data_IF_036437893002
#
_entry.id   IF_036437893002
#
_cell.length_a   1.000
_cell.length_b   1.000
_cell.length_c   1.000
_cell.angle_alpha   90.00
_cell.angle_beta   90.00
_cell.angle_gamma   90.00
#
_symmetry.space_group_name_H-M   'P 1'
#
loop_
_entity.id
_entity.type
_entity.pdbx_description
1 polymer ?
#
# COMPACT_ATOMS: atom_id res chain seq x y z
N UNK A 1 12.30 -23.46 12.33
CA UNK A 1 11.31 -22.29 12.57
C UNK A 1 12.27 -21.29 12.29
N UNK A 2 11.87 -20.05 11.28
CA UNK A 2 12.47 -19.18 11.26
C UNK A 2 12.12 -17.83 12.16
N UNK A 3 12.78 -17.68 13.03
CA UNK A 3 12.87 -16.55 13.73
C UNK A 3 12.35 -15.08 13.42
N UNK A 4 10.83 -15.03 13.87
CA UNK A 4 10.69 -13.82 13.99
C UNK A 4 11.38 -12.49 14.53
N UNK A 5 11.40 -11.50 14.40
CA UNK A 5 12.17 -10.64 15.22
C UNK A 5 10.86 -9.72 15.30
N UNK A 6 11.06 -9.18 16.59
CA UNK A 6 9.67 -8.18 16.69
C UNK A 6 10.28 -6.86 17.46
N UNK A 7 10.35 -5.43 16.44
CA UNK A 7 11.18 -4.40 17.09
C UNK A 7 9.61 -3.54 17.24
N UNK A 8 9.84 -2.53 18.34
CA UNK A 8 9.23 -1.31 18.65
C UNK A 8 9.70 0.16 18.50
N UNK A 9 8.68 0.75 17.34
CA UNK A 9 9.02 1.98 17.03
C UNK A 9 7.98 3.35 16.97
N UNK A 10 8.66 4.15 17.13
CA UNK A 10 7.90 5.66 17.39
C UNK A 10 8.35 6.35 16.32
N UNK A 11 7.34 7.28 15.85
CA UNK A 11 7.25 8.16 14.72
C UNK A 11 6.59 9.22 14.76
N UNK A 12 7.29 10.53 15.20
CA UNK A 12 6.55 11.80 15.29
C UNK A 12 6.01 12.71 14.30
N UNK A 13 6.94 12.55 12.90
CA UNK A 13 6.04 13.01 11.62
C UNK A 13 6.98 12.36 10.58
N UNK A 14 6.07 12.65 9.66
CA UNK A 14 6.64 11.99 8.21
C UNK A 14 6.83 13.06 7.28
N UNK A 15 8.35 13.18 6.84
CA UNK A 15 8.73 13.92 5.72
C UNK A 15 9.36 13.00 4.39
N UNK A 16 8.57 13.25 3.56
CA UNK A 16 8.95 12.28 2.24
C UNK A 16 8.73 13.19 0.88
N UNK A 17 9.85 13.33 0.11
CA UNK A 17 9.87 13.97 -1.32
C UNK A 17 9.74 12.63 -2.75
N UNK A 18 8.92 12.31 -3.44
CA UNK A 18 8.73 11.34 -4.36
C UNK A 18 9.61 11.88 -5.43
N UNK A 19 10.21 10.94 -6.30
CA UNK A 19 10.77 11.29 -7.24
C UNK A 19 10.21 10.58 -9.06
N UNK A 20 9.21 9.64 -8.22
CA UNK A 20 9.21 8.97 -9.28
C UNK A 20 7.37 8.92 -9.33
N UNK A 21 7.17 10.20 -8.94
CA UNK A 21 5.24 10.43 -9.53
C UNK A 21 5.19 11.17 -10.66
N UNK A 22 4.13 11.05 -11.15
CA UNK A 22 3.81 11.62 -12.43
C UNK A 22 2.62 12.52 -12.33
N UNK A 23 2.22 13.96 -13.44
CA UNK A 23 1.64 14.69 -13.19
C UNK A 23 0.39 13.88 -13.12
N UNK A 24 -0.33 14.22 -12.26
CA UNK A 24 -2.03 14.04 -11.81
C UNK A 24 -2.46 14.56 -13.18
N UNK A 25 -3.75 13.99 -14.10
CA UNK A 25 -4.89 14.75 -14.24
C UNK A 25 -5.75 14.91 -13.93
N UNK A 26 -6.11 16.11 -13.93
CA UNK A 26 -7.06 17.14 -13.53
C UNK A 26 -9.01 16.32 -13.52
N UNK A 27 -9.64 16.54 -13.13
CA UNK A 27 -11.21 16.60 -12.83
C UNK A 27 -12.08 17.41 -12.34
N UNK A 28 -12.80 18.14 -12.46
CA UNK A 28 -13.87 18.43 -11.67
C UNK A 28 -14.60 17.83 -11.04
N UNK A 29 -14.99 17.76 -9.47
CA UNK A 29 -15.48 17.29 -8.67
C UNK A 29 -17.31 16.86 -9.49
N UNK A 30 -17.77 17.75 -9.77
CA UNK A 30 -18.80 17.84 -10.30
C UNK A 30 -19.08 16.73 -11.82
N UNK A 31 -18.21 16.90 -12.15
CA UNK A 31 -18.01 15.38 -13.69
C UNK A 31 -16.64 14.33 -13.39
N UNK A 32 -16.53 14.30 -11.54
CA UNK A 32 -15.48 13.01 -11.60
C UNK A 32 -16.96 11.93 -11.63
N UNK A 33 -16.49 11.11 -11.83
CA UNK A 33 -17.01 9.74 -11.55
C UNK A 33 -16.50 8.27 -11.58
N UNK A 34 -16.74 7.49 -10.32
CA UNK A 34 -15.54 6.81 -10.03
C UNK A 34 -15.07 5.61 -10.71
N UNK A 35 -16.26 4.95 -11.42
CA UNK A 35 -16.40 4.10 -12.48
C UNK A 35 -15.44 4.67 -13.67
N UNK A 36 -15.29 5.82 -14.25
CA UNK A 36 -15.04 6.52 -15.05
C UNK A 36 -13.54 6.80 -15.32
N UNK A 37 -13.12 7.31 -13.97
CA UNK A 37 -12.11 8.38 -13.59
C UNK A 37 -10.75 6.98 -13.41
N UNK A 38 -9.59 7.51 -13.82
CA UNK A 38 -8.66 6.98 -13.83
C UNK A 38 -8.47 6.52 -12.75
N UNK A 39 -6.96 5.05 -12.01
CA UNK A 39 -6.84 4.79 -11.10
C UNK A 39 -6.49 5.81 -9.64
N UNK A 40 -5.98 6.48 -10.43
CA UNK A 40 -5.38 8.25 -9.50
C UNK A 40 -5.68 9.52 -10.56
N UNK A 41 -5.82 10.69 -9.48
CA UNK A 41 -5.48 11.77 -10.15
C UNK A 41 -5.64 12.51 -9.16
N UNK A 42 -6.19 14.06 -9.39
CA UNK A 42 -6.72 15.56 -8.88
C UNK A 42 -8.32 15.62 -9.15
N UNK A 43 -8.94 15.72 -8.04
CA UNK A 43 -10.24 16.58 -8.46
C UNK A 43 -9.89 17.46 -7.62
N UNK A 44 -10.26 18.62 -8.96
CA UNK A 44 -10.57 19.86 -8.65
C UNK A 44 -12.11 20.35 -7.92
N UNK A 45 -12.31 20.88 -6.99
CA UNK A 45 -13.59 22.01 -6.81
C UNK A 45 -13.06 23.28 -7.02
N UNK A 46 -13.71 24.46 -7.11
CA UNK A 46 -14.01 26.06 -6.90
C UNK A 46 -12.76 26.46 -6.03
N UNK A 47 -12.83 25.72 -4.79
CA UNK A 47 -11.69 26.78 -3.85
C UNK A 47 -10.69 25.78 -2.97
N UNK A 48 -10.44 24.11 -3.75
CA UNK A 48 -9.71 23.36 -3.34
C UNK A 48 -9.85 22.28 -4.50
N UNK A 49 -8.19 21.37 -4.39
CA UNK A 49 -7.99 20.30 -5.27
C UNK A 49 -7.69 18.80 -4.30
N UNK A 50 -8.17 17.96 -4.32
CA UNK A 50 -7.58 17.10 -3.60
C UNK A 50 -6.98 16.04 -4.60
N UNK A 51 -5.74 14.89 -4.12
CA UNK A 51 -5.48 13.78 -5.09
C UNK A 51 -6.43 12.76 -5.05
N UNK A 52 -6.57 12.10 -5.90
CA UNK A 52 -7.48 10.61 -5.11
C UNK A 52 -6.54 9.68 -6.07
N UNK A 53 -6.65 8.00 -5.23
CA UNK A 53 -6.05 6.83 -6.04
C UNK A 53 -7.18 5.99 -5.08
N UNK A 54 -7.81 4.65 -6.32
CA UNK A 54 -8.57 4.48 -6.69
C UNK A 54 -8.27 2.64 -6.47
N UNK A 55 -8.71 1.88 -5.73
CA UNK A 55 -8.79 0.42 -5.15
C UNK A 55 -9.74 -0.33 -6.45
N UNK A 56 -9.02 -1.67 -7.03
CA UNK A 56 -10.10 -2.27 -7.41
C UNK A 56 -10.26 -3.02 -6.10
N UNK A 57 -9.70 -3.59 -5.40
CA UNK A 57 -9.89 -4.83 -4.14
C UNK A 57 -9.26 -4.03 -3.19
N UNK A 58 -9.87 -4.45 -1.65
CA UNK A 58 -9.46 -3.70 -0.50
C UNK A 58 -7.79 -4.57 -0.43
N UNK A 59 -7.53 -5.58 -1.02
CA UNK A 59 -5.96 -6.47 -0.56
C UNK A 59 -5.19 -5.69 -1.53
N UNK A 60 -4.48 -5.41 -0.59
CA UNK A 60 -2.79 -4.93 -1.11
C UNK A 60 -2.23 -4.63 -2.37
N UNK A 61 -2.30 -6.36 -2.30
CA UNK A 61 -1.50 -7.28 -2.95
C UNK A 61 -1.60 -7.75 -4.70
N UNK A 62 -3.08 -7.01 -4.68
CA UNK A 62 -4.20 -6.51 -6.30
C UNK A 62 -3.64 -5.71 -6.67
N UNK A 63 -3.64 -5.37 -7.90
CA UNK A 63 -3.26 -4.17 -8.84
C UNK A 63 -2.92 -2.58 -8.57
N UNK A 64 -1.60 -3.23 -7.42
CA UNK A 64 -0.38 -2.01 -7.42
C UNK A 64 -1.45 -0.86 -6.50
N UNK A 65 -1.77 -0.96 -5.01
CA UNK A 65 -2.99 0.15 -4.40
C UNK A 65 -1.40 1.00 -4.02
N UNK A 66 -0.74 0.74 -3.26
CA UNK A 66 0.28 1.39 -2.93
C UNK A 66 1.30 2.45 -3.98
N UNK A 67 1.49 1.63 -4.87
CA UNK A 67 2.33 2.37 -6.21
C UNK A 67 1.10 4.09 -6.95
N UNK A 68 0.20 3.13 -6.66
CA UNK A 68 -1.29 4.46 -6.97
C UNK A 68 -0.96 5.87 -5.61
N UNK A 69 -1.29 5.31 -4.48
CA UNK A 69 -0.97 6.22 -3.42
C UNK A 69 0.29 6.82 -2.94
N UNK A 70 1.44 5.99 -3.81
CA UNK A 70 2.81 6.69 -4.26
C UNK A 70 2.87 7.74 -4.97
N UNK A 71 2.43 7.66 -5.85
CA UNK A 71 1.93 8.89 -7.19
C UNK A 71 1.50 10.16 -7.17
N UNK A 72 0.52 9.67 -5.81
CA UNK A 72 -0.29 10.97 -5.81
C UNK A 72 -0.04 12.13 -4.40
N UNK A 73 1.17 11.29 -3.67
CA UNK A 73 1.50 11.59 -2.09
C UNK A 73 2.69 12.87 -2.15
N UNK A 74 2.61 13.18 -3.28
CA UNK A 74 3.59 14.97 -3.37
C UNK A 74 2.44 16.05 -3.05
N UNK A 75 0.95 15.65 -3.11
CA UNK A 75 0.13 16.55 -3.43
C UNK A 75 -0.32 16.87 -1.38
N UNK A 76 -0.91 18.01 -1.10
CA UNK A 76 -1.25 18.54 -0.19
C UNK A 76 -2.26 17.89 0.61
N UNK A 77 -3.19 17.37 0.24
CA UNK A 77 -4.57 16.46 0.67
C UNK A 77 -4.36 15.39 -0.62
N UNK A 78 -4.67 14.14 0.23
CA UNK A 78 -4.71 12.92 -0.56
C UNK A 78 -5.88 11.99 0.32
N UNK A 79 -6.85 11.34 -0.48
CA UNK A 79 -7.61 10.33 -0.39
C UNK A 79 -6.90 9.17 -0.89
N UNK A 80 -7.81 7.94 -0.39
CA UNK A 80 -8.01 6.71 -1.02
C UNK A 80 -9.09 5.86 -1.10
N UNK A 81 -9.73 5.62 -2.33
CA UNK A 81 -11.46 5.21 -2.62
C UNK A 81 -10.95 3.56 -2.68
N UNK A 82 -11.18 2.79 -1.47
CA UNK A 82 -11.55 1.71 -1.16
C UNK A 82 -12.81 0.72 -0.91
N UNK A 83 -12.66 -0.37 -1.71
CA UNK A 83 -14.04 -1.53 -1.25
C UNK A 83 -14.24 -1.84 -0.55
N UNK A 84 -14.85 -1.70 0.86
CA UNK A 84 -14.93 -2.79 2.50
C UNK A 84 -14.80 -4.21 1.52
N UNK A 85 -15.28 -4.43 0.70
CA UNK A 85 -15.66 -5.95 0.30
C UNK A 85 -15.28 -5.96 -1.20
N UNK A 86 -14.88 -7.13 -1.94
CA UNK A 86 -14.47 -7.39 -3.49
C UNK A 86 -15.05 -8.74 -3.22
N UNK A 87 -16.45 -9.53 -3.65
CA UNK A 87 -16.64 -10.66 -3.73
C UNK A 87 -16.62 -10.87 -5.63
N UNK A 88 -15.57 -11.82 -5.76
CA UNK A 88 -15.86 -12.47 -7.16
C UNK A 88 -17.30 -13.82 -7.69
N UNK A 89 -17.81 -13.72 -6.48
CA UNK A 89 -18.57 -15.01 -6.95
C UNK A 89 -17.91 -16.56 -6.25
N UNK A 90 -18.60 -17.60 -6.39
CA UNK A 90 -18.17 -18.63 -5.47
C UNK A 90 -16.44 -19.03 -6.20
N UNK A 91 -16.56 -19.10 -7.72
CA UNK A 91 -15.47 -19.47 -8.35
C UNK A 91 -14.16 -18.30 -8.53
N UNK A 92 -14.29 -17.37 -7.48
CA UNK A 92 -13.45 -16.13 -7.59
C UNK A 92 -12.97 -16.18 -6.15
N UNK A 93 -11.85 -15.07 -5.82
CA UNK A 93 -11.67 -14.64 -4.45
C UNK A 93 -12.68 -13.62 -4.07
N UNK A 94 -12.36 -13.32 -2.90
CA UNK A 94 -13.69 -12.69 -1.39
C UNK A 94 -12.20 -11.94 -0.95
N UNK A 95 -12.31 -10.67 -1.16
CA UNK A 95 -10.73 -10.19 -0.19
C UNK A 95 -12.06 -8.89 0.04
N UNK A 96 -11.35 -8.53 1.64
CA UNK A 96 -12.10 -8.09 2.33
C UNK A 96 -11.03 -6.94 3.04
N UNK A 97 -11.09 -5.26 3.46
CA UNK A 97 -10.39 -4.96 3.80
C UNK A 97 -9.93 -4.80 5.40
N UNK A 98 -8.56 -4.55 5.11
CA UNK A 98 -7.77 -5.05 6.80
C UNK A 98 -7.47 -4.24 7.89
N UNK A 99 -7.24 -4.34 8.73
CA UNK A 99 -6.79 -3.28 9.60
C UNK A 99 -5.66 -2.67 9.23
N UNK A 100 -5.21 -3.57 9.16
CA UNK A 100 -3.18 -3.01 8.70
C UNK A 100 -3.60 -1.97 7.05
N UNK A 101 -4.41 -1.79 6.97
CA UNK A 101 -4.54 -1.15 5.50
C UNK A 101 -5.10 0.59 6.20
N UNK A 102 -5.66 0.29 7.22
CA UNK A 102 -5.86 1.72 7.68
C UNK A 102 -4.99 2.59 8.53
N UNK A 103 -4.34 1.58 9.38
CA UNK A 103 -2.86 2.01 9.89
C UNK A 103 -1.76 2.56 8.76
N UNK A 104 -1.91 1.95 7.66
CA UNK A 104 -0.93 2.66 6.61
C UNK A 104 -1.15 4.21 6.28
N UNK A 105 -2.87 4.18 6.37
CA UNK A 105 -3.43 5.76 5.77
C UNK A 105 -3.59 6.55 6.49
N UNK A 106 -3.52 6.11 7.87
CA UNK A 106 -3.24 6.80 9.84
C UNK A 106 -1.79 7.30 9.75
N UNK A 107 -1.18 6.42 9.76
CA UNK A 107 0.44 7.17 9.47
C UNK A 107 0.79 7.73 8.84
N UNK A 108 0.05 8.07 7.29
CA UNK A 108 0.73 8.68 6.30
C UNK A 108 0.12 9.88 5.82
N UNK A 109 -1.47 10.31 6.87
CA UNK A 109 -2.39 11.15 6.63
C UNK A 109 -2.75 11.20 5.59
N UNK A 110 -3.17 9.88 4.95
CA UNK A 110 -4.27 9.62 4.09
C UNK A 110 -5.42 9.54 4.33
N UNK A 111 -6.31 10.54 3.83
CA UNK A 111 -8.11 9.89 4.00
C UNK A 111 -8.80 8.83 3.46
N UNK A 112 -9.19 8.21 3.71
CA UNK A 112 -10.29 6.71 3.56
C UNK A 112 -11.13 7.04 3.21
N UNK A 113 -11.69 6.86 2.13
CA UNK A 113 -12.94 6.55 1.28
C UNK A 113 -13.24 5.18 0.85
N UNK A 114 -14.39 5.02 2.16
CA UNK A 114 -15.01 3.98 1.86
C UNK A 114 -15.65 3.47 1.26
N UNK A 115 -15.85 2.55 0.32
CA UNK A 115 -16.59 2.06 -1.04
C UNK A 115 -17.29 0.49 -1.01
N UNK A 116 -18.11 0.14 -1.76
CA UNK A 116 -18.63 -0.25 -2.22
C UNK A 116 -19.35 -0.90 -3.42
N UNK A 117 -19.60 -2.13 -3.91
CA UNK A 117 -20.56 -2.14 -5.40
C UNK A 117 -21.16 -2.65 -5.45
N UNK A 118 -21.85 -1.94 -6.51
CA UNK A 118 -23.44 -1.92 -6.36
C UNK A 118 -23.91 -2.52 -7.53
N UNK A 119 -23.54 -2.85 -8.54
CA UNK A 119 -23.69 -3.26 -9.50
C UNK A 119 -22.40 -4.32 -10.29
N UNK A 120 -22.56 -5.27 -10.59
CA UNK A 120 -21.68 -6.69 -11.43
C UNK A 120 -22.40 -7.02 -12.26
N UNK A 121 -21.25 -7.74 -13.42
CA UNK A 121 -21.88 -8.75 -14.30
C UNK A 121 -21.01 -10.00 -14.30
N UNK A 122 -21.71 -11.09 -14.70
CA UNK A 122 -21.39 -12.88 -15.05
C UNK A 122 -20.23 -12.52 -15.75
N UNK A 123 -19.03 -12.83 -15.64
CA UNK A 123 -18.09 -13.36 -16.36
C UNK A 123 -18.88 -13.90 -17.36
N UNK A 124 -18.46 -13.22 -18.91
CA UNK A 124 -18.11 -13.70 -19.80
C UNK A 124 -17.06 -14.30 -20.64
N UNK A 125 -15.59 -14.25 -19.50
CA UNK A 125 -14.30 -14.15 -20.18
C UNK A 125 -14.39 -15.78 -20.93
N UNK A 126 -13.34 -16.22 -21.53
CA UNK A 126 -13.02 -17.60 -22.40
C UNK A 126 -12.47 -17.91 -21.09
N UNK A 127 -12.74 -19.55 -20.74
CA UNK A 127 -13.02 -20.12 -19.92
C UNK A 127 -13.63 -19.76 -18.55
N UNK A 128 -14.26 -18.50 -18.53
CA UNK A 128 -15.46 -18.67 -17.21
C UNK A 128 -16.70 -18.47 -17.49
N UNK A 129 -17.61 -18.59 -19.07
CA UNK A 129 -18.90 -18.54 -18.87
C UNK A 129 -19.95 -19.35 -18.24
N UNK A 130 -19.21 -21.01 -17.84
CA UNK A 130 -19.61 -21.66 -16.56
C UNK A 130 -19.61 -21.30 -15.44
N UNK A 131 -18.86 -20.73 -15.00
CA UNK A 131 -18.29 -20.22 -13.77
C UNK A 131 -18.88 -19.13 -12.92
N UNK A 132 -19.36 -19.81 -11.66
CA UNK A 132 -19.90 -18.59 -10.94
C UNK A 132 -19.07 -17.30 -10.38
N UNK A 133 -18.65 -16.11 -11.21
CA UNK A 133 -17.61 -15.75 -11.57
C UNK A 133 -18.71 -14.35 -11.53
N UNK A 134 -18.19 -13.09 -10.88
CA UNK A 134 -18.46 -11.92 -11.55
C UNK A 134 -17.24 -11.00 -11.67
N UNK A 135 -17.71 -10.34 -12.52
CA UNK A 135 -16.81 -8.93 -13.81
C UNK A 135 -17.34 -7.72 -13.58
N UNK A 136 -16.83 -6.98 -14.12
CA UNK A 136 -17.38 -5.69 -14.27
C UNK A 136 -18.02 -4.54 -13.00
N UNK A 137 -17.47 -4.77 -11.95
CA UNK A 137 -18.10 -4.59 -10.75
C UNK A 137 -17.92 -2.92 -10.36
N UNK A 138 -19.07 -2.21 -10.45
CA UNK A 138 -18.96 -1.06 -10.38
C UNK A 138 -19.53 -0.24 -9.13
N UNK A 139 -18.59 0.74 -8.37
CA UNK A 139 -19.23 1.43 -7.34
C UNK A 139 -20.81 2.06 -7.34
N UNK A 140 -21.32 2.59 -6.00
CA UNK A 140 -22.07 3.49 -6.30
C UNK A 140 -21.40 4.73 -5.98
N UNK A 141 -21.75 5.43 -7.29
CA UNK A 141 -20.50 7.11 -7.42
C UNK A 141 -21.08 7.74 -6.41
N UNK A 142 -22.40 7.90 -6.07
CA UNK A 142 -22.93 8.85 -5.86
C UNK A 142 -22.35 8.91 -4.32
N UNK A 143 -22.65 7.91 -3.42
CA UNK A 143 -22.18 7.62 -2.00
C UNK A 143 -20.39 7.79 -1.64
N UNK A 144 -19.49 7.27 -2.91
CA UNK A 144 -18.22 8.14 -2.98
C UNK A 144 -18.08 9.32 -3.01
N UNK A 145 -18.77 9.87 -4.02
CA UNK A 145 -18.50 11.31 -4.28
C UNK A 145 -19.26 12.11 -2.96
N UNK A 146 -20.35 11.81 -2.37
CA UNK A 146 -20.49 12.63 -0.58
C UNK A 146 -19.71 12.27 0.04
N UNK A 147 -18.79 11.00 0.71
CA UNK A 147 -17.70 11.11 1.25
C UNK A 147 -16.45 12.18 0.97
N UNK A 148 -16.47 12.01 -0.24
CA UNK A 148 -15.38 13.21 -1.09
C UNK A 148 -15.82 14.53 -0.68
N UNK A 149 -16.47 14.53 -1.34
CA UNK A 149 -17.32 16.42 -0.75
C UNK A 149 -17.14 16.79 0.78
N UNK A 150 -17.61 15.85 1.88
CA UNK A 150 -17.50 15.58 2.99
C UNK A 150 -16.13 15.77 3.54
N UNK A 151 -14.82 15.39 3.12
CA UNK A 151 -13.97 15.24 3.47
C UNK A 151 -13.22 16.68 2.75
N UNK A 152 -13.53 16.94 1.78
CA UNK A 152 -13.10 18.26 1.02
C UNK A 152 -13.51 19.93 2.03
N UNK A 153 -14.51 19.32 2.87
CA UNK A 153 -15.06 20.48 3.50
C UNK A 153 -14.18 20.23 5.24
N UNK A 154 -13.92 18.62 5.19
CA UNK A 154 -12.59 18.41 6.85
C UNK A 154 -11.98 19.23 6.61
N UNK A 155 -11.27 19.49 7.92
CA UNK A 155 -10.53 20.19 8.78
C UNK A 155 -9.43 19.75 9.18
N UNK A 156 -9.87 18.69 10.28
CA UNK A 156 -8.73 18.03 10.33
C UNK A 156 -8.02 16.82 10.55
N UNK A 157 -6.77 16.32 10.55
CA UNK A 157 -6.23 15.21 9.85
C UNK A 157 -6.57 14.04 8.99
N UNK A 158 -5.92 13.08 8.69
CA UNK A 158 -6.75 12.00 7.99
C UNK A 158 -7.36 11.06 9.41
N UNK A 159 -6.08 11.21 9.95
CA UNK A 159 -6.19 10.24 11.34
C UNK A 159 -7.35 10.44 12.02
N UNK A 160 -8.02 11.24 12.38
CA UNK A 160 -8.91 11.88 13.06
C UNK A 160 -10.90 11.73 11.96
N UNK A 161 -10.45 11.92 10.41
CA UNK A 161 -11.53 11.71 9.77
C UNK A 161 -11.72 9.88 9.61
N UNK A 162 -10.43 9.31 9.46
CA UNK A 162 -10.40 7.63 9.47
C UNK A 162 -10.97 7.03 10.94
N UNK A 163 -10.25 7.79 11.96
CA UNK A 163 -10.87 7.39 13.23
C UNK A 163 -12.89 7.28 13.46
N UNK A 164 -13.59 8.37 12.83
CA UNK A 164 -14.75 8.32 12.96
C UNK A 164 -15.48 8.18 11.98
N UNK A 165 -14.65 7.50 10.66
CA UNK A 165 -15.35 6.39 9.61
C UNK A 165 -15.43 5.54 9.89
N UNK A 166 -14.66 4.90 10.77
CA UNK A 166 -14.67 3.52 11.34
C UNK A 166 -15.38 3.11 12.83
N UNK A 167 -15.28 4.29 13.59
CA UNK A 167 -16.10 4.22 14.74
C UNK A 167 -17.71 4.17 14.35
N UNK A 168 -18.24 5.20 13.29
CA UNK A 168 -19.55 5.72 13.29
C UNK A 168 -20.09 5.09 12.08
N UNK A 169 -19.30 4.55 11.19
CA UNK A 169 -19.95 4.06 9.87
C UNK A 169 -19.86 3.08 8.90
N UNK A 170 -18.35 2.30 9.76
CA UNK A 170 -17.54 1.39 8.94
C UNK A 170 -18.98 0.13 8.91
N UNK A 171 -19.74 -0.51 10.17
CA UNK A 171 -20.75 -1.48 10.16
C UNK A 171 -22.03 -1.30 9.31
N UNK A 172 -22.22 0.07 9.22
CA UNK A 172 -23.30 0.56 8.16
C UNK A 172 -23.11 0.05 6.88
N UNK A 173 -21.63 0.51 6.43
CA UNK A 173 -21.15 0.97 4.83
C UNK A 173 -20.76 -0.67 4.73
N UNK A 174 -20.41 -1.84 5.74
CA UNK A 174 -20.09 -2.66 5.47
C UNK A 174 -21.36 -3.90 5.42
N UNK A 175 -22.14 -3.76 5.91
CA UNK A 175 -23.56 -4.31 5.59
C UNK A 175 -24.30 -3.73 4.42
N UNK A 176 -24.08 -2.43 3.83
CA UNK A 176 -24.70 -1.93 2.64
C UNK A 176 -23.86 -2.68 1.85
N UNK A 177 -22.33 -2.69 1.34
CA UNK A 177 -22.09 -3.98 0.64
C UNK A 177 -22.57 -5.88 0.62
N UNK A 178 -22.49 -6.37 1.91
CA UNK A 178 -23.57 -7.38 1.78
C UNK A 178 -25.00 -7.33 1.14
N UNK A 179 -25.86 -6.38 1.38
CA UNK A 179 -26.85 -6.77 0.40
C UNK A 179 -26.38 -6.12 -0.94
N UNK A 180 -26.14 -5.15 -1.24
CA UNK A 180 -25.39 -4.99 -2.35
C UNK A 180 -25.03 -5.97 -3.27
N UNK A 181 -24.25 -7.40 -2.40
CA UNK A 181 -23.59 -8.84 -3.09
C UNK A 181 -24.95 -9.27 -3.11
N UNK A 182 -26.17 -9.41 -2.35
CA UNK A 182 -27.05 -10.06 -2.40
C UNK A 182 -27.75 -9.67 -3.32
N UNK A 183 -28.06 -8.75 -4.05
CA UNK A 183 -28.15 -8.00 -4.85
C UNK A 183 -27.78 -8.31 -6.32
N UNK A 184 -26.92 -8.36 -6.16
CA UNK A 184 -26.16 -8.73 -7.15
C UNK A 184 -26.30 -10.02 -7.71
N UNK A 185 -25.63 -10.67 -6.79
CA UNK A 185 -26.04 -12.80 -6.65
C UNK A 185 -27.80 -12.90 -7.18
N UNK A 186 -28.78 -12.34 -7.45
CA UNK A 186 -29.96 -11.91 -7.23
C UNK A 186 -30.24 -11.50 -8.87
N UNK A 187 -29.33 -10.75 -9.13
CA UNK A 187 -29.64 -10.20 -10.18
C UNK A 187 -28.31 -10.66 -11.57
N UNK A 188 -27.81 -11.23 -10.96
CA UNK A 188 -26.83 -12.22 -12.24
C UNK A 188 -26.77 -13.27 -12.34
N UNK A 189 -27.94 -14.08 -11.26
CA UNK A 189 -27.55 -15.12 -10.97
C UNK A 189 -26.96 -15.96 -10.44
N UNK A 190 -25.73 -15.35 -10.49
CA UNK A 190 -24.35 -16.14 -9.93
C UNK A 190 -24.32 -16.33 -8.38
N UNK A 191 -23.92 -17.54 -8.13
CA UNK A 191 -23.72 -18.13 -6.92
C UNK A 191 -22.50 -16.96 -6.19
N UNK A 192 -22.75 -16.73 -5.20
CA UNK A 192 -21.55 -15.70 -4.06
C UNK A 192 -21.54 -16.43 -3.14
N UNK A 193 -20.16 -16.14 -2.44
CA UNK A 193 -19.71 -16.43 -1.07
C UNK A 193 -20.71 -16.41 0.07
N UNK A 194 -20.78 -17.04 0.72
CA UNK A 194 -21.67 -17.39 2.09
C UNK A 194 -21.30 -16.29 3.04
N UNK A 195 -22.51 -15.28 3.37
CA UNK A 195 -22.77 -14.16 4.40
C UNK A 195 -22.25 -14.28 6.04
N UNK A 196 -22.17 -15.29 5.99
CA UNK A 196 -22.63 -15.91 7.67
C UNK A 196 -20.61 -15.46 7.71
N UNK A 197 -20.00 -16.30 6.95
CA UNK A 197 -18.30 -15.84 7.08
C UNK A 197 -18.21 -14.29 7.27
N UNK A 198 -18.61 -13.36 6.76
CA UNK A 198 -18.76 -11.92 7.06
C UNK A 198 -18.73 -10.98 7.91
N UNK A 199 -19.97 -11.91 8.84
CA UNK A 199 -20.64 -11.73 9.92
C UNK A 199 -19.47 -11.51 11.20
N UNK A 200 -18.83 -12.98 11.23
CA UNK A 200 -17.84 -13.18 11.71
C UNK A 200 -16.72 -12.35 11.55
N UNK A 201 -16.02 -12.08 10.73
CA UNK A 201 -15.16 -10.95 10.03
C UNK A 201 -15.51 -9.39 10.78
N UNK A 202 -16.40 -9.31 10.37
CA UNK A 202 -17.23 -8.16 10.84
C UNK A 202 -17.43 -7.32 12.40
N UNK A 203 -17.26 -8.65 12.99
CA UNK A 203 -16.99 -9.03 14.73
C UNK A 203 -15.75 -8.40 14.91
N UNK A 204 -15.11 -9.48 14.14
CA UNK A 204 -13.66 -9.87 14.27
C UNK A 204 -12.91 -8.37 14.42
N UNK A 205 -13.04 -7.39 13.18
CA UNK A 205 -12.13 -6.31 12.76
C UNK A 205 -13.00 -4.78 13.20
N UNK A 206 -14.23 -5.56 13.74
CA UNK A 206 -14.81 -4.50 15.09
C UNK A 206 -13.90 -4.37 16.05
N UNK A 207 -13.92 -5.61 16.47
CA UNK A 207 -13.13 -5.76 17.82
C UNK A 207 -11.16 -6.03 17.60
N UNK A 208 -10.74 -5.56 16.82
CA UNK A 208 -9.30 -5.23 16.12
C UNK A 208 -9.29 -3.96 16.37
N UNK A 209 -10.54 -3.08 16.20
CA UNK A 209 -10.38 -2.11 15.76
C UNK A 209 -10.63 -1.19 17.02
N UNK A 210 -11.46 -1.96 18.13
CA UNK A 210 -11.65 -1.42 19.87
C UNK A 210 -10.51 -1.83 20.23
N UNK A 211 -9.80 -2.87 19.76
CA UNK A 211 -8.08 -3.08 20.61
C UNK A 211 -7.45 -1.83 20.34
N UNK A 212 -7.42 -1.31 19.05
CA UNK A 212 -6.95 -0.84 18.73
C UNK A 212 -6.55 1.00 19.15
N UNK A 213 -8.42 0.90 19.63
CA UNK A 213 -8.51 2.19 20.32
C UNK A 213 -8.08 1.71 21.81
N UNK A 214 -8.49 0.62 22.58
CA UNK A 214 -8.09 0.53 23.40
C UNK A 214 -5.99 0.22 23.73
N UNK A 215 -5.72 0.20 22.85
CA UNK A 215 -3.96 -0.37 22.74
C UNK A 215 -3.17 1.11 22.51
N UNK A 216 -3.91 1.85 22.14
CA UNK A 216 -3.74 3.62 22.33
C UNK A 216 -3.40 3.89 23.95
N UNK A 217 -4.48 3.07 24.31
CA UNK A 217 -4.62 2.97 25.85
C UNK A 217 -4.05 1.88 27.25
N UNK A 218 -3.78 0.95 25.97
CA UNK A 218 -2.65 -0.10 26.34
C UNK A 218 -2.71 -1.50 25.08
N UNK A 219 -2.03 -1.93 24.55
CA UNK A 219 -1.43 -3.03 24.27
C UNK A 219 -1.99 -4.35 23.32
N UNK A 220 -2.18 -4.49 21.88
CA UNK A 220 -2.57 -5.96 21.32
C UNK A 220 -1.61 -6.42 20.04
N UNK A 221 -1.46 -7.25 19.40
CA UNK A 221 -0.32 -7.56 18.24
C UNK A 221 -0.78 -8.56 16.91
N UNK A 222 -2.16 -8.89 16.84
CA UNK A 222 -2.68 -10.13 15.96
C UNK A 222 -2.45 -9.83 14.54
N UNK A 223 -2.65 -8.38 13.87
CA UNK A 223 -2.02 -8.40 12.72
C UNK A 223 -1.34 -8.63 11.40
N UNK A 224 -0.29 -7.75 12.25
CA UNK A 224 1.00 -8.28 11.47
C UNK A 224 1.70 -9.58 11.38
N UNK A 225 1.16 -10.61 12.65
CA UNK A 225 1.95 -11.97 12.34
C UNK A 225 1.46 -12.84 11.20
N UNK A 226 0.32 -12.48 10.69
CA UNK A 226 -0.46 -12.93 9.35
C UNK A 226 0.66 -12.73 8.15
N UNK A 227 0.67 -11.60 8.55
CA UNK A 227 1.64 -11.20 6.90
C UNK A 227 2.76 -11.13 6.54
N UNK A 228 3.76 -11.43 8.05
CA UNK A 228 4.58 -11.98 8.26
C UNK A 228 4.61 -13.35 7.63
N UNK A 229 3.98 -14.28 7.73
CA UNK A 229 3.89 -15.94 7.92
C UNK A 229 3.69 -16.03 5.94
N UNK A 230 2.86 -14.88 5.51
CA UNK A 230 2.72 -15.49 3.91
C UNK A 230 3.56 -15.11 3.34
N UNK A 231 4.42 -16.13 3.29
CA UNK A 231 5.67 -16.36 2.16
C UNK A 231 5.31 -16.39 0.23
N UNK A 232 5.30 -15.20 -0.57
CA UNK A 232 4.94 -15.27 -1.68
C UNK A 232 6.18 -16.04 -2.14
N UNK A 233 6.38 -17.09 -3.32
CA UNK A 233 7.17 -17.74 -3.79
C UNK A 233 8.15 -17.11 -5.27
N UNK A 234 7.83 -16.02 -4.79
CA UNK A 234 8.66 -14.91 -6.31
C UNK A 234 9.22 -13.94 -5.51
N UNK A 235 9.27 -13.90 -4.14
CA UNK A 235 9.97 -12.88 -3.46
C UNK A 235 11.78 -13.46 -3.35
N UNK A 236 12.35 -13.59 -4.36
CA UNK A 236 13.57 -13.62 -3.77
C UNK A 236 14.35 -13.17 -3.00
N UNK A 237 14.16 -14.22 -1.48
CA UNK A 237 14.73 -13.90 -0.37
C UNK A 237 15.83 -14.67 0.08
N UNK A 238 17.03 -14.29 -0.23
CA UNK A 238 18.29 -14.65 -0.50
C UNK A 238 18.92 -14.51 1.39
N UNK A 239 18.49 -13.89 2.20
CA UNK A 239 19.57 -13.60 3.09
C UNK A 239 19.20 -12.88 4.33
N UNK A 240 17.85 -12.66 4.48
CA UNK A 240 17.18 -11.67 5.79
C UNK A 240 16.45 -12.72 6.41
N UNK A 241 16.41 -11.90 8.03
CA UNK A 241 14.77 -12.11 8.80
C UNK A 241 13.74 -11.48 8.55
N UNK A 242 12.70 -12.07 9.05
CA UNK A 242 11.35 -11.90 8.85
C UNK A 242 11.20 -10.91 10.22
N UNK A 243 10.36 -9.82 10.45
CA UNK A 243 10.34 -8.29 11.16
C UNK A 243 8.89 -8.32 11.73
N UNK A 244 8.74 -7.98 12.68
CA UNK A 244 7.35 -7.72 12.73
C UNK A 244 7.68 -5.68 13.69
N UNK A 245 6.42 -5.07 13.42
CA UNK A 245 6.86 -3.90 14.15
C UNK A 245 5.94 -3.27 14.79
N UNK A 246 5.79 -2.61 15.82
CA UNK A 246 4.77 -2.07 16.28
C UNK A 246 5.02 -0.41 17.09
N UNK A 247 4.91 0.44 16.26
CA UNK A 247 5.05 1.66 15.67
C UNK A 247 4.00 2.34 16.44
N UNK A 248 4.64 3.27 17.17
CA UNK A 248 3.87 4.43 17.93
C UNK A 248 4.04 5.66 17.57
N UNK A 249 2.77 6.32 17.24
CA UNK A 249 2.84 7.71 16.73
C UNK A 249 2.93 8.95 17.95
N UNK A 250 2.86 10.08 18.13
CA UNK A 250 2.57 11.16 19.13
C UNK A 250 0.98 11.30 19.17
N UNK A 251 0.35 10.55 19.20
CA UNK A 251 -1.05 10.77 19.74
C UNK A 251 -1.36 9.15 20.29
N UNK A 252 -0.63 8.55 20.96
CA UNK A 252 -0.35 7.78 21.14
C UNK A 252 -0.85 6.07 20.72
N UNK A 253 -1.59 6.17 19.29
CA UNK A 253 -1.54 5.44 18.63
C UNK A 253 -0.71 4.28 18.17
N UNK A 254 -0.66 2.75 18.31
CA UNK A 254 0.31 1.72 17.91
C UNK A 254 -0.09 0.78 16.65
N UNK A 255 0.27 0.58 15.63
CA UNK A 255 0.31 0.09 14.57
C UNK A 255 1.24 -0.80 14.47
N UNK A 256 0.67 -2.03 13.69
CA UNK A 256 1.40 -2.92 13.92
C UNK A 256 1.86 -3.31 12.11
N UNK A 257 2.94 -3.59 11.66
CA UNK A 257 3.32 -3.46 10.31
C UNK A 257 4.42 -5.01 10.15
N UNK A 258 4.73 -5.00 8.87
CA UNK A 258 6.10 -5.81 8.38
C UNK A 258 6.80 -5.51 7.10
N UNK A 259 7.98 -6.00 7.68
CA UNK A 259 8.57 -5.30 6.02
C UNK A 259 8.69 -6.67 5.53
N UNK A 260 9.50 -6.53 4.42
CA UNK A 260 10.04 -7.78 3.38
C UNK A 260 11.21 -8.68 4.13
N UNK A 261 12.25 -7.78 4.93
CA UNK A 261 13.58 -8.55 5.06
C UNK A 261 14.12 -7.41 5.87
N UNK A 262 14.83 -8.37 7.54
CA UNK A 262 15.16 -6.69 8.13
C UNK A 262 16.93 -7.43 8.08
N UNK A 263 18.02 -6.85 7.89
CA UNK A 263 19.41 -7.22 7.94
C UNK A 263 20.13 -6.57 9.14
N UNK A 264 21.30 -7.46 9.90
CA UNK A 264 21.93 -6.73 10.81
C UNK A 264 23.60 -6.57 9.74
N UNK A 265 24.02 -5.06 9.73
CA UNK A 265 25.64 -4.98 9.18
C UNK A 265 25.94 -4.07 10.05
N UNK A 266 27.24 -3.92 9.80
CA UNK A 266 27.86 -3.27 11.49
C UNK A 266 27.04 -2.51 12.36
N UNK A 267 26.49 -3.39 12.96
CA UNK A 267 25.50 -3.15 14.39
C UNK A 267 24.46 -2.03 14.16
N UNK A 268 24.44 -2.03 12.61
CA UNK A 268 22.72 -1.63 12.24
C UNK A 268 21.82 -2.71 11.68
N UNK A 269 20.91 -2.10 12.04
CA UNK A 269 19.37 -2.91 11.28
C UNK A 269 19.26 -2.24 10.39
N UNK A 270 18.92 -2.91 9.11
CA UNK A 270 18.02 -2.47 7.74
C UNK A 270 17.11 -3.40 7.04
N UNK A 271 16.18 -2.35 7.13
CA UNK A 271 14.79 -2.64 7.01
C UNK A 271 14.61 -2.66 5.37
N UNK A 272 14.42 -3.85 4.78
CA UNK A 272 14.63 -4.02 3.39
C UNK A 272 13.21 -4.41 2.37
N UNK A 273 12.83 -3.55 1.27
CA UNK A 273 12.18 -3.26 0.45
C UNK A 273 12.53 -4.51 -0.60
N UNK A 274 12.18 -5.52 -1.19
CA UNK A 274 13.10 -6.26 -2.35
C UNK A 274 12.33 -6.88 -3.48
N UNK A 275 12.34 -6.05 -4.86
CA UNK A 275 12.11 -6.27 -6.10
C UNK A 275 12.76 -6.69 -6.98
N UNK A 276 12.23 -7.71 -7.63
CA UNK A 276 13.01 -8.54 -8.34
C UNK A 276 12.47 -8.97 -9.44
N UNK A 277 13.27 -8.48 -10.96
CA UNK A 277 12.94 -8.97 -12.31
C UNK A 277 13.60 -9.87 -12.76
N UNK A 278 13.39 -11.35 -12.80
CA UNK A 278 14.17 -12.14 -13.55
C UNK A 278 13.95 -12.42 -15.15
N UNK A 279 13.30 -11.51 -15.48
CA UNK A 279 12.76 -11.42 -17.16
C UNK A 279 13.38 -9.99 -17.64
N UNK A 280 13.49 -8.81 -16.82
CA UNK A 280 13.83 -7.85 -17.56
C UNK A 280 14.68 -7.31 -16.41
N UNK A 281 15.88 -5.73 -17.06
CA UNK A 281 16.77 -5.22 -16.62
C UNK A 281 16.66 -4.89 -15.25
N UNK A 282 15.49 -4.38 -15.09
CA UNK A 282 14.76 -3.59 -13.80
C UNK A 282 13.58 -4.36 -13.23
N UNK A 283 12.73 -4.34 -12.21
CA UNK A 283 11.54 -4.30 -11.67
C UNK A 283 10.38 -2.92 -12.33
N UNK A 284 9.15 -3.54 -12.92
CA UNK A 284 8.02 -2.58 -13.45
C UNK A 284 8.20 -1.22 -12.47
N UNK A 285 7.95 -0.39 -12.97
CA UNK A 285 7.61 0.63 -11.96
C UNK A 285 6.98 0.59 -11.05
N UNK A 286 5.66 0.41 -11.19
CA UNK A 286 4.51 0.01 -9.80
C UNK A 286 5.29 -0.69 -8.46
N UNK A 287 5.81 -1.99 -9.30
CA UNK A 287 6.67 -2.71 -7.80
C UNK A 287 7.55 -1.70 -7.51
N UNK A 288 8.75 -1.22 -7.63
CA UNK A 288 9.28 -0.01 -7.47
C UNK A 288 8.44 1.03 -6.63
N UNK A 289 7.34 1.88 -6.73
CA UNK A 289 6.39 2.79 -6.91
C UNK A 289 6.12 2.10 -5.22
N UNK A 290 5.68 0.76 -5.38
CA UNK A 290 5.37 -0.26 -3.96
C UNK A 290 6.29 -0.30 -2.93
N UNK A 291 7.09 -0.31 -3.23
CA UNK A 291 8.24 -0.95 -2.58
C UNK A 291 8.89 0.97 -1.77
N UNK A 292 8.60 1.78 -2.25
CA UNK A 292 8.93 2.98 -2.32
C UNK A 292 8.00 3.72 -0.99
N UNK A 293 6.84 3.25 -1.51
CA UNK A 293 5.73 3.62 -0.56
C UNK A 293 5.95 3.29 0.87
N UNK A 294 6.33 1.70 1.18
CA UNK A 294 5.98 1.06 2.24
C UNK A 294 7.47 1.42 3.05
N UNK A 295 8.36 1.98 2.70
CA UNK A 295 9.59 2.72 2.94
C UNK A 295 9.53 4.14 3.33
N UNK A 296 8.32 4.96 3.12
CA UNK A 296 8.08 6.42 3.53
C UNK A 296 8.65 6.01 5.06
N UNK A 297 7.35 5.69 5.59
CA UNK A 297 7.21 4.98 6.81
C UNK A 297 8.18 4.83 7.86
N UNK A 298 8.97 3.95 7.14
CA UNK A 298 10.37 3.21 8.15
C UNK A 298 11.48 4.02 7.86
N UNK A 299 11.31 4.67 6.62
CA UNK A 299 12.31 5.86 6.89
C UNK A 299 12.42 7.20 7.40
N UNK A 300 11.14 7.10 7.94
CA UNK A 300 10.60 8.00 9.11
C UNK A 300 10.56 7.61 10.17
N UNK A 301 10.94 6.70 10.53
CA UNK A 301 10.96 6.17 12.29
C UNK A 301 11.62 7.38 12.90
N UNK A 302 11.28 8.15 14.36
CA UNK A 302 12.37 8.65 15.40
C UNK A 302 13.60 7.49 15.84
N UNK A 303 12.51 6.82 16.24
CA UNK A 303 13.19 5.79 17.44
C UNK A 303 13.04 4.03 16.97
N UNK A 304 14.08 3.03 16.69
CA UNK A 304 13.51 2.08 16.87
C UNK A 304 14.27 0.78 17.90
N UNK A 305 13.53 -0.17 18.43
CA UNK A 305 14.48 -0.87 19.33
C UNK A 305 14.01 -2.50 19.58
N UNK A 306 14.92 -3.03 19.33
CA UNK A 306 14.54 -4.55 19.99
C UNK A 306 14.82 -4.74 21.60
N UNK A 307 14.03 -5.68 21.69
CA UNK A 307 14.02 -6.02 23.40
C UNK A 307 14.06 -4.48 24.62
N UNK A 308 13.48 -3.28 23.81
CA UNK A 308 13.40 -2.58 25.13
C UNK A 308 14.61 -1.39 24.60
N UNK A 309 15.87 -2.04 24.36
CA UNK A 309 17.11 -1.54 23.81
C UNK A 309 16.68 -0.62 22.60
N UNK A 310 17.83 0.50 22.45
CA UNK A 310 17.67 1.36 21.20
C UNK A 310 18.68 0.76 20.22
N UNK A 311 18.20 0.78 18.95
CA UNK A 311 18.96 0.50 18.06
C UNK A 311 19.10 1.32 16.70
N UNK A 312 20.30 1.28 16.30
CA UNK A 312 20.90 1.93 15.31
C UNK A 312 20.14 1.29 13.69
N UNK A 313 19.76 2.28 12.84
CA UNK A 313 18.78 1.50 11.72
C UNK A 313 18.23 2.64 10.28
N UNK A 314 18.61 1.64 9.49
CA UNK A 314 18.40 2.13 8.27
C UNK A 314 17.35 1.32 7.57
N UNK A 315 16.91 2.34 6.15
CA UNK A 315 16.24 1.51 5.11
C UNK A 315 16.74 1.40 3.86
N UNK A 316 16.58 0.32 3.21
CA UNK A 316 16.73 -0.30 1.81
C UNK A 316 16.17 -0.63 1.19
N UNK A 317 15.75 -0.11 -0.18
CA UNK A 317 14.98 -0.49 -1.61
C UNK A 317 16.25 -1.37 -1.88
N UNK A 318 16.10 -2.93 -2.10
CA UNK A 318 16.95 -3.55 -3.11
C UNK A 318 16.04 -3.89 -4.45
N UNK A 319 16.98 -3.61 -5.58
CA UNK A 319 16.37 -3.33 -7.01
C UNK A 319 17.14 -4.59 -7.44
N UNK A 320 16.81 -5.98 -8.27
CA UNK A 320 17.44 -6.96 -8.84
C UNK A 320 16.70 -7.07 -10.01
N UNK A 321 17.72 -7.11 -11.08
CA UNK A 321 17.35 -6.92 -12.87
C UNK A 321 18.22 -8.05 -13.42
N UNK A 322 17.66 -8.85 -14.67
CA UNK A 322 18.50 -9.82 -15.33
C UNK A 322 19.30 -8.70 -16.39
N UNK A 323 20.59 -9.66 -16.11
CA UNK A 323 21.57 -9.41 -16.88
C UNK A 323 22.77 -8.05 -16.55
N UNK A 324 22.24 -7.35 -15.38
CA UNK A 324 22.70 -6.15 -14.80
C UNK A 324 24.14 -6.31 -14.50
N UNK A 325 24.79 -5.44 -14.80
CA UNK A 325 26.49 -5.92 -14.26
C UNK A 325 26.69 -5.09 -13.41
N UNK A 326 27.45 -5.23 -12.38
CA UNK A 326 27.54 -4.98 -11.12
C UNK A 326 26.88 -4.11 -9.75
N UNK A 327 26.77 -3.51 -8.68
CA UNK A 327 25.97 -3.08 -8.05
C UNK A 327 26.04 -1.50 -7.80
N UNK A 328 25.08 -0.56 -7.66
CA UNK A 328 25.20 0.56 -7.17
C UNK A 328 24.10 0.94 -6.22
N UNK A 329 24.65 1.79 -5.31
CA UNK A 329 23.83 2.22 -3.71
C UNK A 329 23.74 3.48 -3.83
N UNK A 330 22.61 4.15 -4.03
CA UNK A 330 22.43 5.72 -3.76
C UNK A 330 21.71 5.75 -1.98
N UNK A 331 22.19 7.06 -1.48
CA UNK A 331 22.99 8.16 -2.11
C UNK A 331 24.60 7.63 -1.96
N UNK A 332 24.94 7.16 -1.39
CA UNK A 332 26.65 6.44 -1.27
C UNK A 332 27.34 6.56 -2.29
N UNK A 333 27.02 6.60 -3.75
CA UNK A 333 27.30 6.76 -5.17
C UNK A 333 27.44 7.88 -5.42
N UNK A 334 28.82 8.37 -6.19
CA UNK A 334 28.53 9.55 -6.61
C UNK A 334 28.38 9.27 -8.13
N UNK A 335 28.37 11.20 -8.54
CA UNK A 335 27.86 11.01 -9.87
C UNK A 335 28.52 10.34 -10.83
N UNK A 336 29.68 10.61 -10.69
CA UNK A 336 30.51 9.24 -11.58
C UNK A 336 30.71 7.89 -11.81
N UNK A 337 30.50 7.59 -10.38
CA UNK A 337 29.93 5.69 -10.20
C UNK A 337 28.75 5.64 -10.93
N UNK A 338 27.10 7.04 -10.75
CA UNK A 338 26.22 6.45 -11.69
C UNK A 338 26.67 6.29 -13.34
N UNK A 339 27.17 7.22 -13.64
CA UNK A 339 27.47 7.37 -14.91
C UNK A 339 28.34 6.17 -15.63
N UNK A 340 29.11 5.24 -14.86
CA UNK A 340 30.23 4.31 -15.15
C UNK A 340 29.43 3.20 -14.61
N UNK A 341 28.05 3.63 -13.84
CA UNK A 341 27.51 2.37 -14.02
C UNK A 341 26.16 2.01 -15.19
N UNK A 342 26.11 2.93 -15.74
CA UNK A 342 25.29 3.16 -16.61
C UNK A 342 25.70 2.93 -17.70
N UNK A 343 26.48 3.66 -18.23
CA UNK A 343 28.11 3.23 -19.27
C UNK A 343 27.73 1.81 -19.35
N UNK A 344 28.40 1.10 -18.51
CA UNK A 344 28.48 -0.54 -18.20
C UNK A 344 27.20 -1.39 -18.42
N UNK A 345 26.02 -0.90 -18.25
CA UNK A 345 24.93 -1.48 -18.50
C UNK A 345 24.17 -0.25 -19.42
N UNK A 346 24.80 0.08 -20.58
CA UNK A 346 24.16 0.82 -21.71
C UNK A 346 23.06 -0.04 -22.46
N UNK A 347 23.88 -1.06 -22.68
CA UNK A 347 22.75 -1.80 -23.85
C UNK A 347 21.63 -3.25 -23.10
N UNK A 348 21.75 -2.77 -22.27
CA UNK A 348 20.89 -3.36 -20.75
C UNK A 348 19.76 -2.44 -20.34
N UNK A 349 20.01 -1.39 -20.12
CA UNK A 349 18.85 -0.17 -19.63
C UNK A 349 18.14 0.16 -20.69
N UNK A 350 17.23 0.65 -20.80
CA UNK A 350 16.32 1.01 -21.59
C UNK A 350 16.67 2.59 -21.79
N UNK A 351 16.55 3.78 -22.36
CA UNK A 351 16.12 5.36 -22.02
C UNK A 351 15.53 5.69 -20.99
N UNK A 352 14.07 4.74 -20.64
CA UNK A 352 13.46 5.00 -19.70
C UNK A 352 13.80 4.45 -18.18
N UNK A 353 14.26 3.33 -18.48
CA UNK A 353 15.32 2.76 -17.01
C UNK A 353 16.27 3.87 -16.65
N UNK A 354 16.89 4.06 -17.88
CA UNK A 354 18.10 5.11 -17.11
C UNK A 354 17.50 6.36 -16.57
N UNK A 355 16.35 6.84 -16.88
CA UNK A 355 16.11 7.68 -16.21
C UNK A 355 15.41 7.74 -14.66
N UNK A 356 14.91 6.67 -14.98
CA UNK A 356 14.01 5.66 -13.78
C UNK A 356 14.92 5.51 -12.34
N UNK A 357 16.39 5.21 -12.95
CA UNK A 357 17.56 4.60 -12.33
C UNK A 357 18.04 6.35 -11.50
N UNK A 358 18.04 7.48 -12.47
CA UNK A 358 18.63 9.32 -12.06
C UNK A 358 17.85 9.65 -10.78
N UNK A 359 16.07 9.38 -11.21
CA UNK A 359 15.35 10.00 -10.29
C UNK A 359 15.59 8.86 -8.77
N UNK A 360 15.99 7.89 -8.80
CA UNK A 360 15.91 6.80 -7.33
C UNK A 360 17.13 7.09 -7.10
N UNK A 361 18.20 7.84 -7.58
CA UNK A 361 19.47 8.36 -6.89
C UNK A 361 18.67 9.66 -6.15
N UNK A 362 17.98 10.63 -7.07
CA UNK A 362 17.52 12.13 -6.60
C UNK A 362 16.67 11.90 -5.37
N UNK A 363 15.96 10.45 -5.53
CA UNK A 363 14.86 9.91 -4.41
C UNK A 363 15.93 9.59 -2.88
N UNK A 364 17.01 9.01 -3.27
CA UNK A 364 17.62 8.80 -1.93
C UNK A 364 18.13 9.79 -1.44
N UNK A 365 18.65 10.44 -2.17
CA UNK A 365 19.44 11.80 -1.69
C UNK A 365 18.58 13.04 -1.05
N UNK A 366 16.77 12.95 -1.67
CA UNK A 366 16.50 13.83 -0.49
C UNK A 366 15.37 13.34 0.59
N UNK A 367 15.74 12.19 0.83
CA UNK A 367 14.98 11.44 1.62
C UNK A 367 15.97 10.63 2.57
N UNK A 368 16.23 10.95 4.37
CA UNK A 368 16.63 10.84 5.67
C UNK A 368 16.71 8.89 5.33
N UNK A 369 17.61 8.65 5.91
CA UNK A 369 17.81 6.91 6.36
C UNK A 369 17.03 6.29 5.20
N UNK A 370 17.03 6.80 3.70
CA UNK A 370 16.88 5.51 2.39
C UNK A 370 18.12 5.56 1.83
N UNK A 371 18.08 3.84 1.68
CA UNK A 371 19.03 3.86 0.63
C UNK A 371 18.18 2.88 -0.65
N UNK A 372 19.05 3.04 -1.67
CA UNK A 372 18.38 1.87 -3.08
C UNK A 372 19.52 1.57 -3.72
N UNK A 373 19.36 0.67 -3.74
CA UNK A 373 20.26 -0.32 -4.24
C UNK A 373 19.97 -0.88 -6.04
N UNK A 374 20.70 -1.23 -6.81
CA UNK A 374 20.46 -1.41 -7.97
C UNK A 374 21.36 -2.12 -8.19
N UNK A 375 20.93 -3.96 -8.48
CA UNK A 375 22.03 -4.70 -9.01
C UNK A 375 21.81 -5.89 -10.13
N UNK A 376 22.53 -6.45 -10.34
CA UNK A 376 21.94 -7.93 -10.97
C UNK A 376 21.68 -8.46 -10.02
N UNK A 377 20.51 -9.46 -10.49
CA UNK A 377 20.45 -10.62 -9.56
C UNK A 377 21.67 -12.13 -9.27
N UNK A 378 21.82 -11.72 -8.63
CA UNK A 378 22.82 -13.08 -7.71
C UNK A 378 22.73 -14.03 -8.53
N UNK A 379 23.84 -15.02 -9.01
CA UNK A 379 23.84 -15.68 -9.83
C UNK A 379 23.61 -17.12 -9.15
N UNK A 380 22.42 -17.84 -9.39
CA UNK A 380 22.32 -19.02 -8.44
C UNK A 380 23.94 -20.27 -8.67
#
# INVERSE_FOLDING_TARGET
>A
MVEIIHFTGFIKGVTYKTCLGEKLNEINIDSFDVNQASSYGLIKSSITEIAYSKWVSPKRTRSYPFARIYTTYNSSKIITIIPVIKDEGKDGDRDVIQYSTISWMNLLNIYIVLAYYETAQKSSKKGQLTKDKLSNQKFNDEFVKAQINEILAYRQSALHWNKNLFEERFSSIFEKALNSYDSIASQTGVVIHSRISMDNYLQKIIFEFEEFKNISLKGSQSASKREAMTCHKMEYLEDGLKATFSIENYLGGVYHLTADEIFVYNNDYIIQESKNSSKESLPKLPDIQDGLFKLILFSNLDSLRLNGEPVDFLTKLKLTGKNVVGSIIFPDATVEELDNFLQANKTIFTKKQKQIIGKLALEAENNQKLKIQVSGNSKI
#
